data_IF_803532383678
#
_entry.id   IF_803532383678
#
_cell.length_a   1.000
_cell.length_b   1.000
_cell.length_c   1.000
_cell.angle_alpha   90.00
_cell.angle_beta   90.00
_cell.angle_gamma   90.00
#
_symmetry.space_group_name_H-M   'P 1'
#
loop_
_entity.id
_entity.type
_entity.pdbx_description
1 polymer ?
#
# COMPACT_ATOMS: atom_id res chain seq x y z
N UNK A 1 -74.52 17.44 5.10
CA UNK A 1 -73.40 18.18 4.61
C UNK A 1 -72.43 17.79 5.65
N UNK A 2 -71.13 17.26 4.93
CA UNK A 2 -69.59 17.40 5.70
C UNK A 2 -69.69 16.63 7.05
N UNK A 3 -68.43 15.96 7.45
CA UNK A 3 -67.46 15.38 6.51
C UNK A 3 -66.83 13.98 7.11
N UNK A 4 -66.62 13.26 6.64
CA UNK A 4 -65.53 12.42 7.16
C UNK A 4 -64.25 12.65 8.06
N UNK A 5 -63.34 12.26 8.29
CA UNK A 5 -61.93 12.03 8.26
C UNK A 5 -61.01 12.42 9.74
N UNK A 6 -60.68 11.16 10.05
CA UNK A 6 -59.48 11.73 10.72
C UNK A 6 -58.98 12.19 11.78
N UNK A 7 -58.58 11.66 12.90
CA UNK A 7 -57.45 11.85 13.67
C UNK A 7 -56.62 10.43 14.23
N UNK A 8 -56.19 10.21 12.91
CA UNK A 8 -54.62 9.03 13.33
C UNK A 8 -53.32 10.00 12.83
N UNK A 9 -52.94 10.61 13.83
CA UNK A 9 -51.96 11.35 14.10
C UNK A 9 -50.86 10.62 15.55
N UNK A 10 -50.32 9.07 14.90
CA UNK A 10 -49.66 8.48 15.99
C UNK A 10 -48.61 7.68 15.32
N UNK A 11 -48.46 7.84 14.08
CA UNK A 11 -47.43 7.54 12.85
C UNK A 11 -46.89 8.50 12.24
N UNK A 12 -46.74 10.03 13.35
CA UNK A 12 -45.75 10.72 11.90
C UNK A 12 -44.83 10.77 13.17
N UNK A 13 -44.03 9.68 13.69
CA UNK A 13 -42.63 9.65 13.74
C UNK A 13 -41.91 9.88 12.46
N UNK A 14 -40.95 10.79 12.21
CA UNK A 14 -40.48 11.02 10.81
C UNK A 14 -39.79 9.74 11.39
N UNK A 15 -39.37 9.08 9.96
CA UNK A 15 -38.42 7.93 10.38
C UNK A 15 -37.06 8.99 10.01
N UNK A 16 -36.30 9.26 10.97
CA UNK A 16 -34.78 9.68 11.04
C UNK A 16 -34.14 8.56 10.13
N UNK A 17 -34.20 9.18 8.65
CA UNK A 17 -33.46 8.72 7.94
C UNK A 17 -31.70 9.05 8.34
N UNK A 18 -31.41 7.81 9.30
CA UNK A 18 -30.07 7.99 9.77
C UNK A 18 -28.95 8.09 8.12
N UNK A 19 -29.01 8.87 7.43
CA UNK A 19 -27.99 8.99 6.29
C UNK A 19 -27.02 9.16 7.39
N UNK A 20 -26.43 7.85 7.14
CA UNK A 20 -24.75 7.02 7.00
C UNK A 20 -24.20 7.56 6.07
N UNK A 21 -23.91 9.22 6.33
CA UNK A 21 -22.77 9.25 5.06
C UNK A 21 -21.71 8.54 5.44
N UNK A 22 -21.44 7.69 3.87
CA UNK A 22 -20.10 7.20 3.70
C UNK A 22 -19.22 8.31 4.12
N UNK A 23 -18.36 8.24 4.72
CA UNK A 23 -17.30 8.76 5.02
C UNK A 23 -16.56 9.37 3.74
N UNK A 24 -16.54 10.26 3.01
CA UNK A 24 -16.05 10.82 2.02
C UNK A 24 -14.38 10.26 2.44
N UNK A 25 -14.16 9.01 2.02
CA UNK A 25 -12.56 8.81 2.34
C UNK A 25 -11.81 9.34 1.07
N UNK A 26 -10.89 10.38 2.21
CA UNK A 26 -9.97 10.98 1.85
C UNK A 26 -8.83 10.09 0.53
N UNK A 27 -8.75 10.61 -0.50
CA UNK A 27 -7.85 10.13 -1.12
C UNK A 27 -6.07 10.70 -0.92
N UNK A 28 -6.25 12.37 -0.54
CA UNK A 28 -5.21 12.82 -0.42
C UNK A 28 -5.20 13.45 0.96
N UNK A 29 -3.46 12.80 1.33
CA UNK A 29 -2.83 12.86 2.89
C UNK A 29 -1.64 13.88 2.44
N UNK A 30 -1.75 15.50 3.41
CA UNK A 30 -0.74 16.04 3.43
C UNK A 30 0.31 16.29 2.12
N UNK A 31 -0.49 16.10 1.30
CA UNK A 31 -0.10 16.70 -0.39
C UNK A 31 -0.33 15.50 -1.30
N UNK A 32 0.14 14.14 -0.31
CA UNK A 32 0.31 13.01 -1.06
C UNK A 32 -1.33 12.62 -1.99
N UNK A 33 -1.53 12.64 -3.05
CA UNK A 33 -2.62 12.39 -3.65
C UNK A 33 -2.73 10.63 -4.74
N UNK A 34 -3.24 10.34 -3.64
CA UNK A 34 -3.38 8.87 -4.03
C UNK A 34 -4.64 7.96 -4.98
N UNK A 35 -5.29 9.12 -5.79
CA UNK A 35 -6.35 8.97 -7.03
C UNK A 35 -5.96 9.25 -8.06
N UNK A 36 -4.44 10.57 -8.40
CA UNK A 36 -4.15 10.39 -9.40
C UNK A 36 -2.26 9.37 -9.46
N UNK A 37 -2.95 8.52 -10.21
CA UNK A 37 -1.58 7.69 -10.19
C UNK A 37 -0.96 6.93 -11.72
N UNK A 38 -0.20 6.65 -11.77
CA UNK A 38 0.31 6.39 -12.91
C UNK A 38 1.17 4.74 -12.86
N UNK A 39 0.88 4.28 -14.15
CA UNK A 39 1.95 2.95 -14.05
C UNK A 39 3.51 3.08 -15.03
N UNK A 40 3.90 2.17 -13.63
CA UNK A 40 5.69 2.22 -13.94
C UNK A 40 5.99 0.97 -14.22
N UNK A 41 6.83 0.64 -15.03
CA UNK A 41 7.47 -0.54 -15.48
C UNK A 41 8.85 -0.63 -14.89
N UNK A 42 9.19 -1.78 -14.02
CA UNK A 42 10.18 -2.10 -12.98
C UNK A 42 10.63 -3.66 -13.78
N UNK A 43 11.43 -3.80 -14.92
CA UNK A 43 11.92 -4.85 -15.55
C UNK A 43 10.24 -5.73 -16.46
N UNK A 44 10.28 -6.61 -15.76
CA UNK A 44 8.89 -7.37 -16.15
C UNK A 44 7.36 -7.14 -15.32
N UNK A 45 7.34 -6.43 -13.96
CA UNK A 45 6.55 -5.87 -13.11
C UNK A 45 6.20 -4.84 -13.79
N UNK A 46 4.70 -4.27 -13.86
CA UNK A 46 4.23 -3.11 -13.78
C UNK A 46 3.55 -2.87 -12.52
N UNK A 47 3.53 -1.86 -12.05
CA UNK A 47 2.80 -0.85 -10.92
C UNK A 47 2.08 0.32 -10.58
N UNK A 48 1.33 0.14 -10.06
CA UNK A 48 0.89 2.07 -10.35
C UNK A 48 0.99 2.25 -9.12
N UNK A 49 1.09 3.75 -9.27
CA UNK A 49 2.39 4.67 -8.08
C UNK A 49 1.83 5.59 -8.53
N UNK A 50 1.37 6.46 -6.93
CA UNK A 50 1.19 8.18 -7.42
C UNK A 50 2.25 8.88 -8.03
N UNK A 51 0.82 9.44 -8.79
CA UNK A 51 2.06 10.63 -9.92
C UNK A 51 2.78 11.01 -9.10
N UNK A 52 2.73 11.88 -8.10
CA UNK A 52 3.41 12.85 -7.23
C UNK A 52 5.18 12.34 -7.16
N UNK A 53 5.34 10.88 -7.11
CA UNK A 53 6.36 9.99 -6.94
C UNK A 53 7.05 9.99 -7.71
N UNK A 54 8.34 10.75 -7.81
CA UNK A 54 9.80 10.98 -8.53
C UNK A 54 10.31 9.45 -8.60
N UNK A 55 10.63 8.71 -10.14
CA UNK A 55 11.14 7.78 -10.19
C UNK A 55 13.22 8.06 -9.68
N UNK A 56 13.36 7.28 -9.11
CA UNK A 56 14.87 6.82 -9.55
C UNK A 56 15.47 5.56 -9.53
N UNK A 57 16.17 4.69 -10.45
CA UNK A 57 17.05 3.69 -10.56
C UNK A 57 18.30 3.60 -10.29
N UNK A 58 18.60 2.67 -9.58
CA UNK A 58 19.88 2.57 -8.64
C UNK A 58 20.20 0.56 -8.72
N UNK A 59 21.27 0.60 -8.20
CA UNK A 59 22.01 -0.79 -8.29
C UNK A 59 22.17 -1.54 -6.92
N UNK A 60 22.33 -2.45 -6.24
CA UNK A 60 22.34 -2.86 -4.69
C UNK A 60 24.10 -2.52 -5.02
N UNK A 61 24.17 -2.09 -3.62
CA UNK A 61 26.03 -1.59 -3.73
C UNK A 61 26.64 -3.02 -4.07
N UNK A 62 26.27 -3.87 -3.04
CA UNK A 62 27.20 -4.92 -2.49
C UNK A 62 26.90 -6.40 -3.79
N UNK A 63 25.50 -6.55 -4.05
CA UNK A 63 24.85 -7.63 -4.78
C UNK A 63 24.15 -7.58 -5.58
N UNK A 64 24.77 -6.36 -6.49
CA UNK A 64 24.36 -5.45 -8.04
C UNK A 64 23.25 -6.61 -8.41
N UNK A 65 21.69 -6.42 -7.96
CA UNK A 65 20.31 -6.31 -8.36
C UNK A 65 20.28 -4.94 -8.66
N UNK A 66 18.96 -4.85 -9.27
CA UNK A 66 18.63 -3.62 -9.60
C UNK A 66 17.70 -3.12 -8.60
N UNK A 67 17.54 -2.10 -8.41
CA UNK A 67 16.32 -1.03 -7.20
C UNK A 67 15.52 -0.24 -8.03
N UNK A 68 14.50 0.27 -8.41
CA UNK A 68 13.71 1.35 -8.35
C UNK A 68 13.08 1.80 -7.16
N UNK A 69 13.27 3.32 -7.08
CA UNK A 69 12.60 4.04 -6.18
C UNK A 69 11.73 4.78 -7.14
N UNK A 70 10.35 5.27 -6.14
CA UNK A 70 9.50 6.13 -6.22
C UNK A 70 9.15 7.09 -4.94
N UNK A 71 9.90 8.60 -5.24
CA UNK A 71 9.61 8.96 -3.53
C UNK A 71 8.71 10.37 -4.08
N UNK A 72 7.79 10.93 -2.82
CA UNK A 72 7.56 11.35 -2.65
C UNK A 72 7.55 12.11 -1.25
N UNK A 73 7.90 13.22 -0.99
CA UNK A 73 8.08 13.97 -0.11
C UNK A 73 7.52 15.26 0.10
N UNK A 74 7.10 15.30 1.77
CA UNK A 74 6.33 16.52 2.18
C UNK A 74 7.43 17.80 2.06
N UNK A 75 7.79 17.86 0.79
CA UNK A 75 8.57 19.33 1.25
C UNK A 75 7.83 20.46 1.24
N UNK A 76 6.33 20.13 1.05
CA UNK A 76 5.70 21.65 1.35
C UNK A 76 4.99 22.02 2.52
N UNK A 77 4.80 20.92 3.35
CA UNK A 77 3.84 20.93 4.62
C UNK A 77 4.23 20.92 5.81
N UNK A 78 3.52 21.90 6.61
CA UNK A 78 3.81 21.87 8.33
C UNK A 78 4.17 20.30 9.04
N UNK A 79 2.50 19.86 8.55
CA UNK A 79 2.82 18.34 8.65
C UNK A 79 3.04 17.05 7.80
N UNK A 80 4.24 16.38 7.92
CA UNK A 80 4.72 15.95 7.03
C UNK A 80 4.40 14.09 6.97
N UNK A 81 3.91 14.03 5.12
CA UNK A 81 3.89 12.86 5.18
C UNK A 81 4.77 12.23 3.99
N UNK A 82 5.61 11.29 3.81
CA UNK A 82 6.66 11.13 2.85
C UNK A 82 6.11 9.58 2.46
N UNK A 83 6.25 9.30 1.16
CA UNK A 83 6.05 7.94 0.48
C UNK A 83 7.14 7.84 -0.40
N UNK A 84 7.85 6.17 0.51
CA UNK A 84 9.05 5.57 -0.39
C UNK A 84 8.56 4.73 -0.66
N UNK A 85 8.29 4.43 -1.81
CA UNK A 85 8.40 2.79 -2.72
C UNK A 85 9.49 2.50 -3.18
N UNK A 86 10.03 0.96 -3.22
CA UNK A 86 11.07 0.44 -3.62
C UNK A 86 11.03 -0.48 -4.35
N UNK A 87 11.11 -0.82 -5.60
CA UNK A 87 10.71 -2.36 -6.14
C UNK A 87 12.62 -2.53 -6.19
N UNK A 88 13.03 -3.92 -5.83
CA UNK A 88 14.03 -5.21 -6.06
C UNK A 88 14.07 -5.96 -6.56
N UNK A 89 14.66 -6.22 -7.63
CA UNK A 89 14.42 -7.58 -9.00
C UNK A 89 15.88 -8.30 -7.82
N UNK A 90 15.92 -9.55 -7.01
CA UNK A 90 16.87 -10.51 -6.96
C UNK A 90 16.80 -11.56 -7.42
N UNK A 91 17.86 -11.88 -8.30
CA UNK A 91 18.03 -13.46 -8.71
C UNK A 91 18.23 -14.52 -7.33
N UNK A 92 17.35 -15.67 -7.97
CA UNK A 92 17.35 -16.36 -6.43
C UNK A 92 19.11 -16.84 -6.60
N UNK A 93 20.04 -17.33 -7.47
CA UNK A 93 21.40 -17.55 -7.25
C UNK A 93 21.89 -16.22 -6.51
N UNK A 94 21.48 -15.56 -6.10
CA UNK A 94 22.11 -14.63 -5.21
C UNK A 94 21.41 -14.87 -3.66
N UNK A 95 20.18 -14.40 -3.53
CA UNK A 95 19.27 -15.17 -2.59
C UNK A 95 17.98 -15.55 -2.90
N UNK A 96 17.23 -16.53 -2.00
CA UNK A 96 16.45 -17.21 -2.17
C UNK A 96 15.23 -16.67 -1.73
N UNK A 97 14.27 -17.03 -2.14
CA UNK A 97 12.70 -16.08 -1.91
C UNK A 97 12.46 -16.19 -0.12
N UNK A 98 13.05 -17.35 0.19
CA UNK A 98 12.94 -17.59 2.06
C UNK A 98 14.18 -16.70 2.76
N UNK A 99 15.32 -16.71 2.19
CA UNK A 99 16.34 -16.04 2.59
C UNK A 99 16.09 -14.09 2.39
N UNK A 100 15.39 -13.97 1.84
CA UNK A 100 14.71 -12.53 1.65
C UNK A 100 13.85 -12.08 2.49
N UNK A 101 12.90 -13.53 2.95
CA UNK A 101 12.12 -12.53 3.83
C UNK A 101 12.62 -12.76 5.43
N UNK A 102 13.34 -13.66 5.72
CA UNK A 102 14.17 -13.31 6.96
C UNK A 102 14.92 -12.72 7.18
N UNK A 103 15.63 -12.50 6.35
CA UNK A 103 16.99 -10.94 6.52
C UNK A 103 16.05 -9.83 6.20
N UNK A 104 14.41 -9.78 5.82
CA UNK A 104 13.68 -8.68 5.95
C UNK A 104 13.20 -8.40 7.44
N UNK A 105 12.85 -9.51 8.12
CA UNK A 105 12.15 -9.30 9.16
C UNK A 105 13.08 -9.39 10.39
N UNK A 106 14.72 -9.21 10.45
CA UNK A 106 15.57 -8.84 11.09
C UNK A 106 16.27 -7.72 10.97
N UNK A 107 15.87 -6.82 9.52
CA UNK A 107 16.63 -5.81 9.53
C UNK A 107 16.23 -4.55 8.52
N UNK A 108 14.76 -5.20 8.64
CA UNK A 108 13.77 -4.05 7.59
C UNK A 108 12.99 -3.22 8.65
N UNK A 109 12.61 -3.73 9.76
CA UNK A 109 11.90 -3.27 10.93
C UNK A 109 12.14 -3.04 12.40
N UNK A 110 11.37 -2.42 12.86
CA UNK A 110 12.33 -2.14 14.22
C UNK A 110 11.84 -3.13 15.43
N UNK A 111 10.78 -3.80 15.24
CA UNK A 111 9.66 -4.89 16.05
C UNK A 111 9.39 -5.76 14.53
N UNK A 112 9.19 -7.04 15.20
CA UNK A 112 8.67 -8.48 14.31
C UNK A 112 7.72 -8.05 13.87
N UNK A 113 7.83 -8.02 12.17
CA UNK A 113 6.43 -7.81 11.59
C UNK A 113 5.47 -8.94 11.62
N UNK A 114 4.23 -8.25 11.87
CA UNK A 114 3.22 -9.33 11.26
C UNK A 114 2.66 -9.77 9.99
N UNK A 115 2.15 -10.55 9.64
CA UNK A 115 2.17 -11.45 7.94
C UNK A 115 0.64 -10.59 7.90
N UNK A 116 0.19 -10.63 6.57
CA UNK A 116 -0.58 -9.62 6.05
C UNK A 116 -1.54 -10.86 5.31
N UNK A 117 -1.56 -12.11 6.14
CA UNK A 117 -2.29 -13.39 5.64
C UNK A 117 -3.65 -13.00 4.53
N UNK A 118 -4.75 -12.26 5.27
CA UNK A 118 -5.78 -11.83 4.45
C UNK A 118 -5.99 -11.17 3.30
N UNK A 119 -5.25 -10.55 3.29
CA UNK A 119 -4.93 -9.27 2.55
C UNK A 119 -4.03 -10.16 1.10
N UNK A 120 -3.14 -11.13 1.67
CA UNK A 120 -2.49 -11.88 0.45
C UNK A 120 -4.01 -12.87 -0.85
N UNK A 121 -4.70 -13.43 0.46
CA UNK A 121 -6.25 -14.10 -0.45
C UNK A 121 -6.86 -13.61 -1.48
N UNK A 122 -6.81 -11.79 -0.86
CA UNK A 122 -7.58 -10.98 -2.24
C UNK A 122 -6.59 -10.30 -3.23
N UNK A 123 -5.45 -10.35 -3.10
CA UNK A 123 -4.93 -10.52 -4.08
C UNK A 123 -4.16 -11.70 -5.68
N UNK A 124 -4.73 -10.93 -6.53
CA UNK A 124 -4.69 -12.09 -7.77
C UNK A 124 -3.30 -11.55 -8.53
N UNK A 125 -2.39 -12.44 -7.66
CA UNK A 125 -0.87 -12.31 -8.20
C UNK A 125 -0.70 -13.38 -9.08
N UNK A 126 -0.28 -13.65 -10.03
CA UNK A 126 0.53 -14.27 -11.36
C UNK A 126 1.84 -14.74 -11.01
N UNK A 127 2.05 -15.22 -9.88
CA UNK A 127 3.39 -15.10 -8.97
C UNK A 127 2.85 -16.76 -7.89
N UNK A 128 4.20 -17.64 -7.77
CA UNK A 128 3.65 -19.07 -7.56
C UNK A 128 3.90 -18.76 -5.87
N UNK A 129 4.82 -17.63 -5.73
CA UNK A 129 4.67 -17.40 -3.72
C UNK A 129 4.81 -16.12 -3.69
N UNK A 130 4.15 -15.80 -2.68
CA UNK A 130 3.71 -14.51 -2.32
C UNK A 130 3.92 -14.18 -0.62
N UNK A 131 4.76 -13.21 0.48
CA UNK A 131 4.34 -13.40 1.36
C UNK A 131 4.53 -11.26 1.68
N UNK A 132 4.10 -10.66 2.48
CA UNK A 132 3.49 -9.81 2.50
C UNK A 132 3.85 -9.53 4.65
N UNK A 133 4.86 -8.45 4.74
CA UNK A 133 5.29 -8.30 5.63
C UNK A 133 4.80 -6.47 6.61
N UNK A 134 4.19 -6.53 7.36
CA UNK A 134 3.72 -5.23 7.86
C UNK A 134 4.39 -5.00 9.56
N UNK A 135 4.66 -3.52 9.36
CA UNK A 135 4.82 -2.74 10.95
C UNK A 135 6.00 -2.15 11.27
N UNK A 136 6.23 -1.50 12.22
CA UNK A 136 7.21 -0.22 12.47
C UNK A 136 8.63 -0.40 11.57
N UNK A 137 8.64 0.36 10.83
CA UNK A 137 10.34 0.51 10.05
C UNK A 137 11.59 0.66 10.38
N UNK A 138 12.61 -0.03 10.96
CA UNK A 138 13.83 0.38 11.78
C UNK A 138 14.02 1.68 11.54
N UNK A 139 13.99 2.73 10.27
CA UNK A 139 14.37 3.95 10.84
C UNK A 139 13.36 4.54 10.89
N UNK A 140 12.24 4.80 10.69
CA UNK A 140 10.65 5.50 10.74
C UNK A 140 9.82 4.92 10.26
N UNK A 141 8.64 5.67 10.59
CA UNK A 141 7.29 5.19 10.38
C UNK A 141 6.73 3.96 10.18
N UNK A 142 5.98 3.56 9.10
CA UNK A 142 5.43 2.27 9.05
C UNK A 142 6.01 1.85 8.03
N UNK A 143 6.20 0.38 7.70
CA UNK A 143 6.80 -0.51 6.38
C UNK A 143 6.08 -1.48 6.26
N UNK A 144 6.00 -1.93 4.79
CA UNK A 144 5.25 -2.57 3.95
C UNK A 144 6.36 -3.20 3.45
N UNK A 145 6.47 -4.43 3.63
CA UNK A 145 7.51 -5.15 2.33
C UNK A 145 6.58 -6.27 1.73
N UNK A 146 6.38 -6.71 0.49
CA UNK A 146 5.70 -7.63 -0.53
C UNK A 146 6.62 -8.35 -1.16
N UNK A 147 6.67 -9.50 -1.36
CA UNK A 147 7.63 -10.24 -2.02
C UNK A 147 6.80 -11.59 -2.56
N UNK A 148 7.31 -11.12 -4.19
CA UNK A 148 6.55 -12.34 -5.70
C UNK A 148 7.41 -12.59 -6.05
N UNK A 149 7.74 -14.17 -5.77
CA UNK A 149 8.77 -15.05 -6.69
C UNK A 149 7.88 -15.66 -7.77
N UNK A 150 8.70 -15.58 -9.11
CA UNK A 150 8.38 -15.77 -10.23
C UNK A 150 9.40 -17.07 -10.44
N UNK A 151 8.58 -18.02 -10.67
CA UNK A 151 9.72 -19.35 -11.18
C UNK A 151 9.80 -19.09 -12.59
N UNK A 152 9.44 -18.61 -13.68
CA UNK A 152 9.75 -19.08 -15.32
C UNK A 152 11.15 -18.16 -15.10
N UNK A 153 11.95 -16.89 -14.42
CA UNK A 153 12.84 -16.16 -14.38
C UNK A 153 13.29 -16.93 -13.39
N UNK A 154 12.88 -17.16 -12.31
CA UNK A 154 14.27 -17.52 -10.98
C UNK A 154 14.01 -16.54 -10.34
N UNK A 155 13.38 -15.11 -10.05
CA UNK A 155 13.66 -13.91 -9.51
C UNK A 155 12.30 -13.76 -8.03
N UNK A 156 12.84 -12.82 -7.67
CA UNK A 156 12.64 -12.40 -6.63
C UNK A 156 12.06 -11.17 -6.70
N UNK A 157 10.86 -10.64 -6.66
CA UNK A 157 10.28 -8.51 -6.82
C UNK A 157 10.21 -8.65 -5.42
N UNK A 158 10.80 -7.47 -4.65
CA UNK A 158 10.23 -6.97 -3.58
C UNK A 158 10.43 -5.63 -3.64
N UNK A 159 8.70 -5.71 -3.36
CA UNK A 159 7.99 -4.08 -2.91
C UNK A 159 8.02 -3.51 -1.85
N UNK A 160 8.78 -2.64 -1.05
CA UNK A 160 8.62 -2.06 0.13
C UNK A 160 8.49 -0.60 0.06
N UNK A 161 7.24 -0.54 0.68
CA UNK A 161 6.31 0.80 0.80
C UNK A 161 7.13 1.28 2.61
N UNK A 162 7.82 2.71 2.39
CA UNK A 162 7.59 3.23 3.31
C UNK A 162 7.45 4.41 3.82
N UNK A 163 6.23 4.29 4.83
CA UNK A 163 5.38 5.40 4.86
C UNK A 163 5.66 6.84 6.71
N UNK A 164 5.86 7.31 6.25
CA UNK A 164 7.21 8.40 6.72
C UNK A 164 5.99 9.58 7.06
N UNK A 165 5.56 10.10 8.75
CA UNK A 165 4.87 11.01 8.81
C UNK A 165 5.01 11.11 10.06
N UNK A 166 5.13 13.13 10.30
CA UNK A 166 4.88 13.33 11.78
C UNK A 166 4.21 14.63 11.44
N UNK A 167 3.39 15.04 12.33
CA UNK A 167 2.87 13.77 13.67
C UNK A 167 2.19 12.54 12.79
N UNK A 168 1.80 12.09 13.79
CA UNK A 168 0.75 10.63 13.75
C UNK A 168 -0.43 11.35 13.31
N UNK A 169 -1.04 10.31 12.06
CA UNK A 169 -2.17 10.35 11.90
C UNK A 169 -3.43 10.11 12.24
N UNK A 170 -4.68 10.41 12.55
CA UNK A 170 -5.58 10.07 12.78
C UNK A 170 -6.22 8.72 12.69
N UNK A 171 -7.12 7.65 13.05
CA UNK A 171 -6.88 6.57 13.19
C UNK A 171 -7.86 6.43 12.03
N UNK A 172 -8.58 6.97 11.23
CA UNK A 172 -9.47 6.31 10.10
C UNK A 172 -8.42 6.88 8.54
N UNK A 173 -7.72 8.05 8.93
CA UNK A 173 -7.07 8.41 7.97
C UNK A 173 -5.64 7.85 7.49
N UNK A 174 -5.32 6.88 9.09
CA UNK A 174 -4.53 6.15 8.59
C UNK A 174 -5.05 4.71 8.09
N UNK A 175 -6.04 4.12 8.35
CA UNK A 175 -6.89 2.86 7.61
C UNK A 175 -6.82 3.37 6.06
N UNK A 176 -7.00 4.30 5.89
CA UNK A 176 -7.46 4.62 4.53
C UNK A 176 -5.90 4.80 3.46
N UNK A 177 -4.60 5.58 4.79
CA UNK A 177 -3.75 5.31 3.98
C UNK A 177 -3.06 4.14 3.52
N UNK A 178 -3.05 3.52 4.32
CA UNK A 178 -2.90 1.61 4.07
C UNK A 178 -3.87 0.87 3.78
N UNK A 179 -5.15 1.49 3.02
CA UNK A 179 -5.63 0.64 2.04
C UNK A 179 -5.21 0.97 0.66
N UNK A 180 -4.83 2.13 0.70
CA UNK A 180 -3.80 2.88 -0.51
C UNK A 180 -2.73 2.06 -0.83
N UNK A 181 -2.28 1.90 0.01
CA UNK A 181 -0.84 1.34 0.33
C UNK A 181 -0.81 0.34 -0.21
N UNK A 182 -2.15 -0.97 -0.08
CA UNK A 182 -2.60 -2.17 -0.44
C UNK A 182 -3.02 -2.38 -1.62
N UNK A 183 -3.06 -0.91 -2.12
CA UNK A 183 -3.65 -1.08 -3.70
C UNK A 183 -2.86 -0.87 -4.71
N UNK A 184 -1.36 -0.26 -4.02
CA UNK A 184 -0.85 -0.15 -4.76
C UNK A 184 0.05 -1.48 -4.90
N UNK A 185 0.21 -2.11 -3.84
CA UNK A 185 0.39 -3.83 -4.11
C UNK A 185 -0.22 -4.66 -4.93
N UNK A 186 -1.65 -4.55 -4.96
CA UNK A 186 -2.48 -5.01 -5.89
C UNK A 186 -2.17 -4.93 -7.24
N UNK A 187 -2.15 -3.30 -7.58
CA UNK A 187 -1.80 -2.88 -8.97
C UNK A 187 -0.67 -3.86 -9.68
N UNK A 188 0.11 -4.86 -8.65
CA UNK A 188 1.41 -5.34 -9.19
C UNK A 188 1.31 -6.72 -10.13
N UNK A 189 1.80 -6.36 -11.77
CA UNK A 189 1.41 -7.60 -12.60
C UNK A 189 2.80 -7.71 -12.91
N UNK A 190 2.81 -8.91 -13.24
CA UNK A 190 4.36 -9.38 -13.59
C UNK A 190 4.46 -10.11 -14.62
N UNK A 191 4.16 -10.02 -15.66
CA UNK A 191 4.32 -10.92 -17.37
C UNK A 191 5.57 -11.70 -17.30
N UNK A 192 5.10 -13.37 -17.18
CA UNK A 192 6.03 -14.10 -17.49
C UNK A 192 5.74 -13.98 -18.61
N UNK A 193 6.58 -14.43 -19.84
CA UNK A 193 6.94 -14.27 -21.20
C UNK A 193 7.16 -15.97 -21.46
#
# INVERSE_FOLDING_TARGET
>A
MKAKLLLIALLAFPFLTIFATESDSSDIFRGIDFSITEVQKVKAMTITVPKIAKRSDSIHMKDKFPIAFFKADCTQEKECFSLLIGVSVVPESLKSFETLIEESRATDFGNPPYEVNKWVELLTFKTDKTKILMGPGELLGTKINAFYYVKETNETYKVSINLIYHPKFPEEEWKDILMHSFLILNSTNIESK
#
